data_IF_215484412804
#
_entry.id   IF_215484412804
#
_cell.length_a   1.000
_cell.length_b   1.000
_cell.length_c   1.000
_cell.angle_alpha   90.00
_cell.angle_beta   90.00
_cell.angle_gamma   90.00
#
_symmetry.space_group_name_H-M   'P 1'
#
loop_
_entity.id
_entity.type
_entity.pdbx_description
1 polymer ?
#
# COMPACT_ATOMS: atom_id res chain seq x y z
N UNK A 1 -7.98 -1.62 -13.65
CA UNK A 1 -7.22 -2.66 -13.85
C UNK A 1 -6.42 -2.78 -13.19
N UNK A 2 -6.15 -4.13 -12.62
CA UNK A 2 -4.56 -4.15 -11.51
C UNK A 2 -4.30 -5.80 -11.24
N UNK A 3 -2.83 -5.65 -11.59
CA UNK A 3 -2.28 -7.05 -11.37
C UNK A 3 -2.16 -7.29 -10.20
N UNK A 4 -2.53 -6.74 -9.01
CA UNK A 4 -2.40 -7.67 -7.71
C UNK A 4 -3.59 -7.98 -6.96
N UNK A 5 -3.81 -8.31 -5.66
CA UNK A 5 -4.34 -9.07 -5.36
C UNK A 5 -5.69 -8.48 -4.48
N UNK A 6 -5.51 -7.45 -4.43
CA UNK A 6 -6.82 -6.66 -3.43
C UNK A 6 -7.79 -5.83 -4.52
N UNK A 7 -9.01 -5.62 -4.71
CA UNK A 7 -9.52 -4.80 -5.57
C UNK A 7 -10.90 -4.28 -4.99
N UNK A 8 -10.61 -4.15 -3.51
CA UNK A 8 -12.37 -3.54 -2.89
C UNK A 8 -12.07 -2.17 -3.21
N UNK A 9 -13.27 -1.46 -2.70
CA UNK A 9 -13.53 -0.30 -3.56
C UNK A 9 -12.79 1.21 -2.53
N UNK A 10 -12.78 2.01 -3.44
CA UNK A 10 -12.12 3.11 -2.18
C UNK A 10 -10.79 3.18 -2.40
N UNK A 11 -9.99 1.55 -1.88
CA UNK A 11 -8.79 1.81 -1.84
C UNK A 11 -7.89 1.85 -3.04
N UNK A 12 -7.58 1.68 -3.88
CA UNK A 12 -7.11 1.54 -5.48
C UNK A 12 -7.05 2.90 -5.71
N UNK A 13 -8.11 3.48 -5.59
CA UNK A 13 -7.91 4.90 -6.51
C UNK A 13 -10.09 5.56 -5.78
N UNK A 14 -9.84 6.71 -5.18
CA UNK A 14 -11.09 7.27 -5.14
C UNK A 14 -11.93 7.63 -5.90
N UNK A 15 -11.53 7.72 -7.07
CA UNK A 15 -12.59 8.13 -8.33
C UNK A 15 -13.06 6.92 -8.85
N UNK A 16 -12.46 5.84 -8.80
CA UNK A 16 -12.63 4.02 -9.62
C UNK A 16 -13.57 3.60 -8.58
N UNK A 17 -15.01 3.49 -9.21
CA UNK A 17 -16.02 2.25 -8.42
C UNK A 17 -15.79 0.87 -8.75
N UNK A 18 -15.46 0.91 -10.10
CA UNK A 18 -14.90 -0.67 -10.30
C UNK A 18 -13.68 -1.27 -10.73
N UNK A 19 -12.96 -1.87 -9.83
CA UNK A 19 -12.06 -2.43 -9.73
C UNK A 19 -12.33 -3.83 -10.17
N UNK A 20 -10.94 -4.65 -11.14
CA UNK A 20 -10.73 -6.14 -11.59
C UNK A 20 -9.28 -6.09 -10.99
N UNK A 21 -9.38 -7.58 -11.12
CA UNK A 21 -7.71 -8.20 -10.81
C UNK A 21 -7.66 -9.20 -12.39
N UNK A 22 -6.75 -8.75 -12.47
CA UNK A 22 -6.06 -9.76 -13.96
C UNK A 22 -4.81 -10.10 -14.13
N UNK A 23 -4.23 -10.71 -15.46
CA UNK A 23 -2.85 -10.82 -15.46
C UNK A 23 -1.96 -9.90 -15.68
N UNK A 24 -0.94 -9.28 -15.45
CA UNK A 24 -0.23 -8.57 -16.02
C UNK A 24 -0.02 -8.21 -17.46
N UNK A 25 -0.11 -9.14 -18.45
CA UNK A 25 -0.41 -8.79 -19.81
C UNK A 25 -2.05 -8.43 -20.13
N UNK A 26 -2.70 -9.12 -19.25
CA UNK A 26 -4.41 -8.44 -19.53
C UNK A 26 -4.45 -6.84 -19.17
N UNK A 27 -4.04 -6.85 -17.87
CA UNK A 27 -3.97 -5.08 -17.71
C UNK A 27 -3.34 -4.71 -18.59
N UNK A 28 -2.17 -4.72 -19.70
CA UNK A 28 -1.77 -3.64 -20.96
C UNK A 28 -2.78 -3.99 -21.76
N UNK A 29 -3.22 -5.40 -22.12
CA UNK A 29 -4.37 -5.29 -23.47
C UNK A 29 -5.55 -4.15 -23.27
N UNK A 30 -5.86 -4.28 -21.93
CA UNK A 30 -7.37 -3.52 -21.64
C UNK A 30 -6.76 -1.98 -21.57
N UNK A 31 -5.75 -1.47 -21.31
CA UNK A 31 -5.19 -0.52 -21.02
C UNK A 31 -5.00 0.01 -22.53
N UNK A 32 -4.58 -0.74 -23.52
CA UNK A 32 -4.41 0.07 -24.71
C UNK A 32 -5.58 -0.07 -25.46
N UNK A 33 -6.44 -1.03 -25.16
CA UNK A 33 -7.80 -0.94 -25.67
C UNK A 33 -8.76 0.58 -25.09
N UNK A 34 -8.21 0.80 -24.07
CA UNK A 34 -9.24 2.25 -23.40
C UNK A 34 -10.24 1.83 -22.73
N UNK A 35 -10.67 0.68 -22.78
CA UNK A 35 -12.18 0.03 -22.08
C UNK A 35 -12.19 -1.51 -21.68
N UNK A 36 -12.79 -1.43 -20.29
CA UNK A 36 -13.23 -2.77 -20.18
C UNK A 36 -14.55 -3.58 -20.83
N UNK A 37 -15.55 -2.36 -21.49
CA UNK A 37 -16.54 -3.07 -22.06
C UNK A 37 -16.11 -3.62 -23.75
N UNK A 38 -14.47 -3.93 -24.28
CA UNK A 38 -14.35 -4.26 -25.21
C UNK A 38 -14.45 -5.79 -24.97
N UNK A 39 -14.77 -6.62 -26.52
CA UNK A 39 -14.77 -7.75 -26.51
C UNK A 39 -12.97 -8.54 -26.98
N UNK A 40 -12.30 -8.58 -26.37
CA UNK A 40 -11.08 -8.84 -27.00
C UNK A 40 -10.72 -9.43 -27.89
N UNK A 41 -11.64 -11.02 -27.51
CA UNK A 41 -12.04 -12.17 -28.82
C UNK A 41 -12.20 -12.08 -29.85
N UNK A 42 -13.16 -10.81 -30.12
CA UNK A 42 -13.74 -10.53 -31.29
C UNK A 42 -13.47 -9.25 -32.26
N UNK A 43 -13.04 -8.08 -31.18
CA UNK A 43 -13.01 -6.97 -31.65
C UNK A 43 -11.14 -6.48 -31.20
N UNK A 44 -10.66 -5.63 -32.41
CA UNK A 44 -9.19 -5.10 -32.52
C UNK A 44 -8.89 -4.52 -31.23
N UNK A 45 -7.76 -4.13 -31.04
CA UNK A 45 -7.38 -3.71 -29.84
C UNK A 45 -7.13 -2.24 -30.19
N UNK A 46 -7.15 -1.71 -31.59
CA UNK A 46 -6.53 -0.56 -32.19
C UNK A 46 -6.01 -0.75 -33.89
N UNK A 47 -5.73 0.05 -34.39
CA UNK A 47 -5.27 0.16 -35.95
C UNK A 47 -3.46 -0.08 -35.14
N UNK A 48 -3.05 -0.85 -36.63
CA UNK A 48 -1.65 -0.78 -36.64
C UNK A 48 -1.12 0.47 -37.24
N UNK A 49 0.55 0.64 -37.14
CA UNK A 49 1.00 1.79 -38.05
C UNK A 49 1.05 1.56 -39.73
N UNK A 50 0.51 0.15 -40.00
CA UNK A 50 0.12 0.15 -41.73
C UNK A 50 -1.50 0.07 -41.60
N UNK A 51 -2.09 0.69 -40.73
CA UNK A 51 -3.64 0.48 -41.34
C UNK A 51 -4.45 -0.68 -40.97
N UNK A 52 -3.65 -1.64 -40.50
CA UNK A 52 -4.55 -2.60 -39.96
C UNK A 52 -5.13 -2.86 -38.88
N UNK A 53 -6.11 -3.55 -38.24
CA UNK A 53 -6.45 -3.80 -37.00
C UNK A 53 -6.00 -4.65 -36.45
N UNK A 54 -5.52 -4.36 -35.52
CA UNK A 54 -4.63 -5.62 -34.08
C UNK A 54 -5.44 -6.66 -33.44
N UNK A 55 -5.70 -7.10 -33.30
CA UNK A 55 -6.21 -7.82 -31.90
C UNK A 55 -5.40 -8.53 -30.82
N UNK A 56 -5.94 -9.02 -30.06
CA UNK A 56 -5.24 -9.39 -28.78
C UNK A 56 -3.98 -10.71 -29.22
N UNK A 57 -5.39 -11.30 -30.26
CA UNK A 57 -4.11 -12.85 -30.38
C UNK A 57 -2.70 -12.28 -31.09
N UNK A 58 -2.46 -11.10 -31.93
CA UNK A 58 -1.75 -11.24 -32.89
C UNK A 58 -0.34 -10.23 -32.14
N UNK A 59 -0.62 -10.05 -30.53
CA UNK A 59 0.55 -9.62 -29.95
C UNK A 59 0.85 -10.33 -28.61
N UNK A 60 -0.22 -11.39 -27.94
CA UNK A 60 0.22 -12.30 -27.20
C UNK A 60 1.07 -13.28 -27.08
N UNK A 61 2.07 -12.92 -26.21
CA UNK A 61 3.00 -13.80 -26.73
C UNK A 61 2.62 -15.34 -26.24
N UNK A 62 3.40 -16.32 -26.72
CA UNK A 62 3.24 -17.44 -26.65
C UNK A 62 4.23 -18.36 -25.28
N UNK A 63 3.82 -19.03 -24.37
CA UNK A 63 4.12 -19.59 -23.31
C UNK A 63 5.66 -20.26 -23.45
N UNK A 64 6.07 -20.66 -24.91
CA UNK A 64 7.42 -20.68 -25.38
C UNK A 64 8.37 -19.47 -25.41
N UNK A 65 7.89 -18.65 -26.32
CA UNK A 65 8.66 -17.29 -26.36
C UNK A 65 8.94 -16.74 -24.72
N UNK A 66 7.93 -17.12 -23.93
CA UNK A 66 8.22 -16.41 -22.67
C UNK A 66 8.94 -17.38 -22.06
N UNK A 67 8.99 -18.73 -21.91
CA UNK A 67 9.75 -19.21 -21.14
C UNK A 67 11.41 -19.26 -21.86
N UNK A 68 11.60 -18.89 -23.30
CA UNK A 68 12.82 -18.06 -23.59
C UNK A 68 13.14 -17.39 -23.19
N UNK A 69 12.32 -16.12 -22.99
CA UNK A 69 12.82 -14.97 -22.62
C UNK A 69 13.37 -14.59 -21.38
N UNK A 70 12.50 -15.42 -20.48
CA UNK A 70 12.75 -15.82 -19.23
C UNK A 70 14.39 -16.80 -18.78
N UNK A 71 14.44 -17.75 -20.02
CA UNK A 71 16.16 -18.16 -19.26
C UNK A 71 17.02 -17.43 -20.10
N UNK A 72 17.02 -16.81 -21.11
CA UNK A 72 18.14 -15.67 -21.43
C UNK A 72 18.60 -14.76 -20.61
N UNK A 73 17.53 -13.89 -20.14
CA UNK A 73 17.44 -12.42 -19.02
C UNK A 73 17.76 -12.60 -17.67
N UNK A 74 16.98 -13.50 -16.99
CA UNK A 74 16.99 -13.73 -15.50
C UNK A 74 17.64 -14.58 -15.19
N UNK A 75 18.92 -14.09 -14.99
CA UNK A 75 20.43 -14.69 -14.59
C UNK A 75 20.73 -14.51 -13.17
N UNK A 76 21.21 -15.88 -12.83
CA UNK A 76 21.85 -15.97 -11.20
C UNK A 76 22.60 -14.40 -10.83
N UNK A 77 23.61 -13.53 -12.16
CA UNK A 77 23.99 -12.88 -11.80
C UNK A 77 23.23 -11.44 -11.64
N UNK A 78 22.36 -11.37 -12.52
CA UNK A 78 21.00 -10.31 -11.79
C UNK A 78 20.74 -10.23 -10.64
N UNK A 79 20.24 -10.85 -9.95
CA UNK A 79 20.20 -11.69 -8.31
C UNK A 79 21.19 -10.90 -7.54
N UNK A 80 22.38 -11.47 -7.79
CA UNK A 80 23.44 -11.15 -7.18
C UNK A 80 23.63 -9.70 -6.90
N UNK A 81 23.99 -9.16 -8.63
CA UNK A 81 24.12 -7.49 -8.31
C UNK A 81 23.22 -6.34 -7.78
N UNK A 82 21.89 -7.16 -7.36
CA UNK A 82 20.60 -6.22 -7.16
C UNK A 82 20.79 -6.64 -5.66
N UNK A 83 21.33 -8.10 -5.05
CA UNK A 83 21.11 -7.65 -3.74
C UNK A 83 22.38 -7.17 -2.91
N UNK A 84 23.50 -6.79 -3.77
CA UNK A 84 24.85 -6.57 -3.29
C UNK A 84 24.91 -5.00 -2.54
N UNK A 85 23.63 -3.93 -2.62
CA UNK A 85 23.75 -3.29 -2.44
C UNK A 85 22.58 -2.45 -1.50
N UNK A 86 21.63 -3.75 -1.39
CA UNK A 86 20.21 -3.92 -0.86
C UNK A 86 20.70 -2.72 0.80
N UNK A 87 21.32 -3.39 1.47
CA UNK A 87 21.84 -2.64 2.79
C UNK A 87 22.68 -0.93 2.42
N UNK A 88 22.74 -0.74 1.47
CA UNK A 88 23.89 0.42 1.18
C UNK A 88 22.82 1.59 1.10
N UNK A 89 21.62 1.70 0.54
CA UNK A 89 20.48 2.15 0.49
C UNK A 89 21.63 3.61 -0.16
N UNK A 90 20.47 4.38 -1.08
CA UNK A 90 20.65 5.57 -1.92
C UNK A 90 21.61 6.42 -0.91
N UNK A 91 21.97 7.75 -1.61
CA UNK A 91 22.84 8.65 -1.08
C UNK A 91 21.81 9.72 -0.14
N UNK A 92 20.46 9.47 -0.31
CA UNK A 92 19.29 10.04 0.83
C UNK A 92 19.31 9.16 1.61
N UNK A 93 18.88 8.06 2.09
CA UNK A 93 19.47 7.01 2.97
C UNK A 93 21.03 6.89 4.26
N UNK A 94 21.63 7.38 3.14
CA UNK A 94 22.87 7.34 3.83
C UNK A 94 23.35 8.96 4.52
N UNK A 95 22.24 10.06 4.26
CA UNK A 95 22.59 11.29 4.73
C UNK A 95 21.61 11.20 6.20
N UNK A 96 20.73 10.52 6.26
CA UNK A 96 20.00 10.47 7.70
C UNK A 96 20.79 10.07 9.00
N UNK A 97 20.98 10.42 9.86
CA UNK A 97 21.79 10.82 10.71
C UNK A 97 20.53 10.28 11.76
N UNK A 98 21.56 9.50 12.66
CA UNK A 98 20.99 8.13 13.30
C UNK A 98 21.20 8.66 14.74
N UNK A 99 20.60 9.16 15.81
CA UNK A 99 21.06 9.13 17.19
C UNK A 99 21.90 8.02 17.69
N UNK A 100 22.95 8.23 18.37
CA UNK A 100 23.62 7.23 19.15
C UNK A 100 22.60 6.74 20.49
N UNK A 101 22.74 5.59 20.98
CA UNK A 101 21.34 5.00 21.92
C UNK A 101 21.30 3.89 21.34
N UNK A 102 21.05 2.91 22.61
CA UNK A 102 20.40 1.73 22.63
C UNK A 102 18.49 2.08 23.01
N UNK A 103 18.18 3.18 23.79
CA UNK A 103 16.94 3.40 23.19
C UNK A 103 16.27 4.62 22.63
N UNK A 104 15.24 4.83 21.98
CA UNK A 104 14.95 5.66 21.33
C UNK A 104 14.53 7.11 21.74
N UNK A 105 15.44 8.31 21.45
CA UNK A 105 15.07 9.62 22.05
C UNK A 105 13.60 10.17 21.67
N UNK A 106 12.60 9.87 21.98
CA UNK A 106 11.48 10.89 21.98
C UNK A 106 11.17 11.52 22.24
N UNK A 107 10.69 12.77 20.55
CA UNK A 107 10.44 13.96 20.68
C UNK A 107 9.34 14.63 20.49
N UNK A 108 8.95 15.00 21.73
CA UNK A 108 7.86 15.43 21.72
C UNK A 108 6.59 16.15 21.15
N UNK A 109 7.48 17.08 20.08
CA UNK A 109 6.90 17.63 19.05
C UNK A 109 6.67 16.78 17.58
N UNK A 110 7.14 15.70 17.48
CA UNK A 110 7.37 14.68 16.87
C UNK A 110 5.83 14.54 16.23
N UNK A 111 5.14 14.85 14.78
CA UNK A 111 3.41 14.49 14.69
C UNK A 111 3.59 12.73 14.25
N UNK A 112 4.89 12.54 13.81
CA UNK A 112 5.14 10.77 13.21
C UNK A 112 5.75 10.13 13.84
N UNK A 113 6.65 10.43 15.27
CA UNK A 113 6.93 8.99 15.75
C UNK A 113 6.70 9.50 17.24
N UNK A 114 5.64 8.73 18.18
CA UNK A 114 5.31 9.14 19.39
C UNK A 114 5.20 8.07 20.31
N UNK A 115 5.37 8.50 21.47
CA UNK A 115 5.60 7.43 22.44
C UNK A 115 3.96 7.16 22.79
N UNK A 116 3.93 5.41 22.60
CA UNK A 116 2.69 5.35 22.76
C UNK A 116 2.21 5.04 24.43
N UNK A 117 1.17 5.49 24.78
CA UNK A 117 0.53 4.85 26.52
C UNK A 117 0.50 3.79 26.89
N UNK A 118 0.85 2.88 26.29
CA UNK A 118 0.35 1.29 26.61
C UNK A 118 0.99 0.73 27.82
N UNK A 119 2.34 1.46 28.26
CA UNK A 119 2.70 0.74 29.73
C UNK A 119 2.73 1.48 30.32
N UNK A 120 1.71 2.75 30.62
CA UNK A 120 1.56 3.90 31.45
C UNK A 120 0.71 2.96 32.71
N UNK A 121 1.77 3.20 33.74
CA UNK A 121 0.73 2.30 35.04
C UNK A 121 0.88 0.97 34.88
N UNK A 122 1.58 0.14 33.83
CA UNK A 122 1.82 -1.17 34.09
C UNK A 122 2.68 -1.60 34.94
N UNK A 123 1.97 -2.82 35.84
CA UNK A 123 2.74 -3.31 36.82
C UNK A 123 3.55 -4.93 36.59
N UNK A 124 5.05 -4.34 36.87
CA UNK A 124 5.77 -5.70 37.32
C UNK A 124 4.97 -7.29 37.47
N UNK A 125 3.87 -7.31 38.48
CA UNK A 125 3.06 -8.71 38.27
C UNK A 125 2.05 -8.14 37.95
N UNK A 126 1.16 -9.09 37.57
CA UNK A 126 -0.29 -8.99 36.78
C UNK A 126 -0.85 -9.01 38.01
N UNK A 127 -2.25 -8.15 37.95
CA UNK A 127 -3.12 -7.76 38.68
C UNK A 127 -3.87 -8.98 38.86
N UNK A 128 -4.22 -10.08 40.04
CA UNK A 128 -4.95 -10.91 40.08
C UNK A 128 -5.97 -10.82 39.80
N UNK A 129 -7.07 -9.56 39.78
CA UNK A 129 -8.32 -8.92 39.49
C UNK A 129 -8.09 -9.19 37.86
N UNK A 130 -9.21 -9.70 37.60
CA UNK A 130 -9.94 -9.69 36.24
C UNK A 130 -11.22 -8.90 36.44
N UNK A 131 -10.47 -7.53 36.06
CA UNK A 131 -11.28 -6.48 35.95
C UNK A 131 -11.87 -6.24 35.02
N UNK A 132 -13.69 -7.02 35.40
CA UNK A 132 -14.12 -6.96 34.12
C UNK A 132 -15.34 -5.53 34.18
N UNK A 133 -15.69 -4.83 32.95
CA UNK A 133 -16.63 -3.73 32.88
C UNK A 133 -17.44 -3.88 34.03
N UNK A 134 -17.96 -3.07 34.63
CA UNK A 134 -19.15 -3.49 35.41
C UNK A 134 -20.54 -3.19 34.68
N UNK A 135 -20.79 -2.11 33.45
CA UNK A 135 -21.62 -1.68 32.58
C UNK A 135 -21.00 -1.48 31.28
N UNK A 136 -20.76 -2.90 30.24
CA UNK A 136 -19.84 -2.62 28.82
C UNK A 136 -21.31 -1.87 27.73
N UNK A 137 -20.72 -0.53 27.83
CA UNK A 137 -21.62 -0.33 26.60
C UNK A 137 -21.54 -0.55 25.01
N UNK A 138 -22.11 -0.91 24.15
CA UNK A 138 -22.05 -1.48 22.40
C UNK A 138 -21.67 -0.02 21.87
N UNK A 139 -20.36 0.02 21.40
CA UNK A 139 -19.68 1.14 20.83
C UNK A 139 -19.79 1.28 18.87
N UNK A 140 -20.66 -0.45 18.49
CA UNK A 140 -20.91 0.01 17.45
C UNK A 140 -21.47 -1.88 17.24
N UNK A 141 -22.34 -1.54 16.52
CA UNK A 141 -22.91 -3.26 15.67
C UNK A 141 -22.25 -3.37 14.92
N UNK A 142 -21.97 -4.09 14.24
CA UNK A 142 -21.59 -4.38 12.59
C UNK A 142 -21.62 -5.00 12.29
N UNK A 143 -22.29 -5.58 10.96
CA UNK A 143 -22.72 -6.58 10.37
C UNK A 143 -21.38 -7.55 9.53
N UNK A 144 -21.72 -8.50 8.53
CA UNK A 144 -20.55 -9.20 8.11
C UNK A 144 -19.64 -7.99 6.92
N UNK A 145 -18.30 -8.72 6.81
CA UNK A 145 -17.44 -7.96 5.86
C UNK A 145 -16.89 -6.98 6.11
N UNK A 146 -17.12 -6.98 7.56
CA UNK A 146 -15.85 -5.88 7.95
C UNK A 146 -14.53 -6.06 7.73
N UNK A 147 -13.29 -5.53 7.18
CA UNK A 147 -12.11 -5.61 7.24
C UNK A 147 -11.55 -4.76 7.72
N UNK A 148 -10.02 -4.82 7.72
CA UNK A 148 -9.04 -4.09 8.98
C UNK A 148 -8.87 -3.24 8.59
N UNK A 149 -9.18 -2.54 6.96
CA UNK A 149 -9.70 -1.38 6.53
C UNK A 149 -10.95 -0.85 6.77
N UNK A 150 -11.47 -1.59 7.45
CA UNK A 150 -12.82 -0.36 7.70
C UNK A 150 -12.53 0.08 9.59
N UNK A 151 -11.52 -1.22 9.98
CA UNK A 151 -11.14 -0.48 11.77
C UNK A 151 -10.10 0.47 11.56
N UNK A 152 -9.43 0.14 10.43
CA UNK A 152 -7.86 1.06 10.62
C UNK A 152 -7.38 1.39 9.09
N UNK A 153 -8.45 2.42 8.40
CA UNK A 153 -8.26 2.82 7.32
C UNK A 153 -6.48 3.36 7.12
N UNK A 154 -5.66 2.87 5.97
CA UNK A 154 -4.68 2.80 5.29
C UNK A 154 -4.52 4.29 4.59
N UNK A 155 -5.26 4.90 4.01
CA UNK A 155 -5.66 6.18 2.73
C UNK A 155 -5.25 7.01 3.11
N UNK A 156 -6.01 8.48 3.18
CA UNK A 156 -5.83 9.90 2.95
C UNK A 156 -6.55 10.21 3.93
N UNK A 157 -6.32 10.77 5.11
CA UNK A 157 -7.49 11.46 6.11
C UNK A 157 -7.61 12.64 5.70
N UNK A 158 -9.21 12.73 5.62
CA UNK A 158 -9.93 13.96 5.32
C UNK A 158 -10.16 14.67 6.43
N UNK A 159 -10.00 16.13 6.21
CA UNK A 159 -9.88 16.78 6.99
C UNK A 159 -10.84 17.64 8.31
N UNK A 160 -12.44 16.55 7.53
CA UNK A 160 -13.52 16.47 8.83
C UNK A 160 -13.61 15.37 9.59
N UNK A 161 -12.40 14.75 9.56
CA UNK A 161 -12.64 13.25 10.33
C UNK A 161 -11.61 13.62 11.77
N UNK A 162 -12.11 13.07 12.39
CA UNK A 162 -10.45 13.21 14.32
C UNK A 162 -9.47 12.59 13.53
N UNK A 163 -8.36 13.54 13.68
CA UNK A 163 -6.97 13.44 13.35
C UNK A 163 -6.88 14.15 12.02
N UNK A 164 -7.90 14.74 11.23
CA UNK A 164 -7.48 15.47 10.23
C UNK A 164 -7.04 16.64 10.22
N UNK A 165 -7.87 16.91 11.82
CA UNK A 165 -7.76 18.45 11.88
C UNK A 165 -5.99 18.74 12.76
N UNK A 166 -5.25 19.18 12.01
CA UNK A 166 -3.74 19.35 12.28
C UNK A 166 -3.85 20.57 12.98
N UNK A 167 -3.35 20.86 14.76
CA UNK A 167 -3.67 21.89 15.42
C UNK A 167 -2.47 22.93 14.46
N UNK A 168 -2.96 24.45 14.71
CA UNK A 168 -2.30 25.07 14.08
C UNK A 168 -0.53 25.58 14.48
N UNK A 169 -0.50 24.99 15.24
CA UNK A 169 1.09 25.25 16.29
C UNK A 169 1.85 24.13 15.35
N UNK A 170 1.60 23.25 14.15
CA UNK A 170 2.00 22.31 13.73
C UNK A 170 1.99 22.25 12.45
N UNK A 171 3.55 22.86 11.75
CA UNK A 171 4.16 23.66 10.79
C UNK A 171 3.97 22.25 9.27
N UNK A 172 2.87 21.26 9.92
CA UNK A 172 2.56 20.36 8.60
C UNK A 172 1.68 21.24 7.89
N UNK A 173 1.66 21.57 6.49
CA UNK A 173 0.68 21.92 5.22
C UNK A 173 -0.79 20.66 5.29
N UNK A 174 -1.35 21.11 4.70
CA UNK A 174 -1.99 20.15 4.94
C UNK A 174 -2.23 19.45 3.27
N UNK A 175 -1.11 19.79 2.46
CA UNK A 175 -1.11 18.90 1.21
C UNK A 175 0.20 18.02 1.51
N UNK A 176 0.59 17.61 2.68
CA UNK A 176 1.20 17.11 3.48
C UNK A 176 0.94 15.69 4.41
N UNK A 177 -0.52 15.96 4.48
CA UNK A 177 -1.28 14.82 4.87
C UNK A 177 -1.02 13.48 4.35
N UNK A 178 0.11 12.97 4.80
CA UNK A 178 0.07 11.92 4.42
C UNK A 178 -0.55 10.76 4.57
N UNK A 179 -0.54 9.55 4.08
CA UNK A 179 -1.44 8.47 4.56
C UNK A 179 -1.08 8.08 6.13
N UNK A 180 -2.06 6.87 6.86
CA UNK A 180 -1.35 6.30 7.77
C UNK A 180 0.15 6.13 8.40
N UNK A 181 0.81 6.39 7.36
CA UNK A 181 2.21 6.63 7.49
C UNK A 181 2.89 6.86 9.37
N UNK A 182 1.82 7.66 9.90
CA UNK A 182 1.66 7.75 11.38
C UNK A 182 1.67 6.19 12.13
N UNK A 183 1.89 5.02 11.38
CA UNK A 183 1.77 3.98 12.41
C UNK A 183 2.80 2.93 12.68
N UNK A 184 4.30 3.78 12.28
CA UNK A 184 5.41 2.98 12.89
C UNK A 184 6.23 3.67 13.14
N UNK A 185 6.22 3.25 14.95
CA UNK A 185 7.81 2.81 15.54
C UNK A 185 7.34 2.54 17.36
N UNK A 186 7.21 1.25 17.06
CA UNK A 186 7.32 0.33 17.97
C UNK A 186 8.04 -0.66 17.81
N UNK A 187 9.62 -1.43 18.49
CA UNK A 187 10.16 -2.48 19.08
C UNK A 187 11.25 -2.35 17.74
N UNK A 188 12.69 -1.71 17.90
CA UNK A 188 14.03 -1.72 18.14
C UNK A 188 14.29 -1.37 19.49
#
# INVERSE_FOLDING_TARGET
MLSGNRNFEGRVNPDVKANYLASPPLVVAYALAGSLQIDLTTEPLGTGSDGKPVYLKDIWPSNQEIAKFIRENVTKKMFRDKYADVFKGDANWQKISVPQGETYAWDAQSTYVQNPPYFVGMQQRADARHRHPEAPACMGLFLDSITTDHISPAGSIKEAQPGGQVPARSQVALATSTSTARAAAIMK
#
